data_IF_604822849730
#
_entry.id   IF_604822849730
#
_cell.length_a   1.000
_cell.length_b   1.000
_cell.length_c   1.000
_cell.angle_alpha   90.00
_cell.angle_beta   90.00
_cell.angle_gamma   90.00
#
_symmetry.space_group_name_H-M   'P 1'
#
loop_
_entity.id
_entity.type
_entity.pdbx_description
1 polymer ?
#
# COMPACT_ATOMS: atom_id res chain seq x y z
N UNK A 1 57.36 -20.04 -41.84
CA UNK A 1 56.59 -18.99 -41.60
C UNK A 1 55.00 -19.35 -40.92
N UNK A 2 54.57 -19.68 -39.80
CA UNK A 2 53.34 -19.95 -39.66
C UNK A 2 53.09 -19.41 -38.24
N UNK A 3 52.86 -18.25 -38.05
CA UNK A 3 52.45 -17.90 -36.28
C UNK A 3 50.95 -18.11 -36.35
N UNK A 4 50.55 -18.65 -35.17
CA UNK A 4 49.29 -18.91 -34.51
C UNK A 4 49.08 -17.92 -33.41
N UNK A 5 47.65 -17.51 -34.43
CA UNK A 5 47.39 -16.22 -33.47
C UNK A 5 46.14 -16.89 -32.74
N UNK A 6 46.15 -16.51 -31.21
CA UNK A 6 46.01 -16.95 -29.69
C UNK A 6 45.06 -16.08 -29.60
N UNK A 7 43.44 -16.10 -30.29
CA UNK A 7 42.33 -14.68 -28.94
C UNK A 7 41.94 -15.03 -27.96
N UNK A 8 42.80 -13.96 -26.77
CA UNK A 8 42.52 -14.03 -25.76
C UNK A 8 40.66 -13.29 -25.57
N UNK A 9 39.93 -13.83 -25.14
CA UNK A 9 38.56 -13.40 -25.16
C UNK A 9 38.93 -12.50 -23.15
N UNK A 10 39.12 -11.33 -23.61
CA UNK A 10 38.73 -10.69 -22.25
C UNK A 10 37.28 -10.90 -22.04
N UNK A 11 36.83 -12.04 -20.54
CA UNK A 11 35.40 -11.44 -20.21
C UNK A 11 35.33 -10.13 -19.52
N UNK A 12 34.71 -9.27 -19.91
CA UNK A 12 34.33 -7.94 -18.89
C UNK A 12 33.78 -8.95 -17.61
N UNK A 13 34.17 -8.59 -16.33
CA UNK A 13 33.43 -8.57 -15.36
C UNK A 13 31.70 -7.99 -15.27
N UNK A 14 31.20 -9.08 -15.36
CA UNK A 14 29.82 -7.95 -14.58
C UNK A 14 29.48 -7.72 -13.43
N UNK A 15 30.01 -5.73 -13.37
CA UNK A 15 29.81 -5.22 -11.89
C UNK A 15 28.25 -5.99 -11.22
N UNK A 16 28.46 -6.78 -10.46
CA UNK A 16 27.13 -7.10 -9.52
C UNK A 16 26.76 -6.08 -8.88
N UNK A 17 25.56 -5.50 -9.62
CA UNK A 17 25.03 -4.05 -8.25
C UNK A 17 24.63 -4.72 -7.17
N UNK A 18 25.00 -4.26 -5.58
CA UNK A 18 24.84 -4.64 -4.75
C UNK A 18 23.68 -4.15 -4.17
N UNK A 19 22.81 -5.55 -4.14
CA UNK A 19 21.65 -5.24 -3.77
C UNK A 19 21.36 -4.76 -2.36
N UNK A 20 21.04 -3.43 -1.92
CA UNK A 20 21.19 -2.68 -1.17
C UNK A 20 20.31 -3.58 0.20
N UNK A 21 20.64 -3.93 1.20
CA UNK A 21 19.92 -4.59 2.10
C UNK A 21 18.87 -3.83 3.23
N UNK A 22 17.93 -3.95 3.04
CA UNK A 22 16.41 -3.50 3.99
C UNK A 22 16.95 -2.71 4.85
N UNK A 23 16.68 -1.68 4.63
CA UNK A 23 16.61 -0.36 5.64
C UNK A 23 15.13 -0.58 6.51
N UNK A 24 13.71 -1.14 6.11
CA UNK A 24 12.43 -0.99 6.79
C UNK A 24 12.14 -2.29 6.32
N UNK A 25 10.94 -2.74 7.34
CA UNK A 25 10.20 -4.26 7.39
C UNK A 25 9.61 -3.89 6.14
N UNK A 26 8.95 -2.59 5.66
CA UNK A 26 7.36 -2.35 4.60
C UNK A 26 7.33 -1.05 3.94
N UNK A 27 7.19 -0.66 3.00
CA UNK A 27 7.48 0.16 2.36
C UNK A 27 5.89 0.27 1.53
N UNK A 28 5.25 1.21 2.26
CA UNK A 28 3.86 1.32 2.47
C UNK A 28 2.81 3.01 1.56
N UNK A 29 2.35 2.14 0.50
CA UNK A 29 1.97 3.83 -0.17
C UNK A 29 0.27 3.66 0.54
N UNK A 30 -0.32 4.78 1.36
CA UNK A 30 -1.59 4.86 1.98
C UNK A 30 -2.65 5.26 0.17
N UNK A 31 -2.89 4.90 -0.19
CA UNK A 31 -3.75 5.35 -1.64
C UNK A 31 -5.09 5.84 -1.41
N UNK A 32 -5.53 7.04 -1.23
CA UNK A 32 -7.28 7.47 -0.56
C UNK A 32 -7.32 8.34 -1.77
N UNK A 33 -8.93 7.49 -1.30
CA UNK A 33 -9.70 8.44 -2.49
C UNK A 33 -10.38 9.66 -2.62
N UNK A 34 -10.22 10.04 -3.51
CA UNK A 34 -10.47 11.98 -3.03
C UNK A 34 -11.78 12.22 -4.72
N UNK A 35 -12.39 11.43 -4.85
CA UNK A 35 -13.00 11.33 -6.15
C UNK A 35 -14.00 12.18 -5.79
N UNK A 36 -15.37 12.42 -6.81
CA UNK A 36 -16.66 13.44 -6.45
C UNK A 36 -17.17 13.23 -5.59
N UNK A 37 -17.54 11.50 -5.37
CA UNK A 37 -18.51 10.98 -3.77
C UNK A 37 -17.94 11.43 -3.04
N UNK A 38 -16.56 11.29 -2.76
CA UNK A 38 -15.73 11.68 -1.09
C UNK A 38 -16.03 13.22 -1.47
N UNK A 39 -17.03 13.97 -0.08
CA UNK A 39 -16.68 14.85 0.45
C UNK A 39 -15.81 14.72 1.58
N UNK A 40 -15.66 16.70 1.48
CA UNK A 40 -14.39 17.29 3.00
C UNK A 40 -14.73 16.02 4.06
N UNK A 41 -16.17 15.99 4.45
CA UNK A 41 -16.27 15.17 5.95
C UNK A 41 -16.03 13.79 5.56
N UNK A 42 -15.96 13.13 4.71
CA UNK A 42 -16.12 11.68 4.17
C UNK A 42 -13.72 11.48 4.45
N UNK A 43 -13.54 12.55 3.91
CA UNK A 43 -11.99 12.23 3.65
C UNK A 43 -11.30 12.41 5.30
N UNK A 44 -11.84 13.55 5.90
CA UNK A 44 -11.97 13.73 7.01
C UNK A 44 -11.80 13.10 8.18
N UNK A 45 -13.13 12.11 7.69
CA UNK A 45 -13.11 10.85 8.49
C UNK A 45 -11.44 9.76 7.91
N UNK A 46 -11.58 9.53 6.95
CA UNK A 46 -10.19 8.83 6.35
C UNK A 46 -9.19 8.91 6.97
N UNK A 47 -8.58 10.55 7.34
CA UNK A 47 -7.52 10.83 7.79
C UNK A 47 -7.60 10.76 9.67
N UNK A 48 -8.73 11.01 9.82
CA UNK A 48 -8.74 10.48 11.12
C UNK A 48 -8.51 9.31 11.75
N UNK A 49 -9.08 8.48 10.58
CA UNK A 49 -9.20 7.13 10.69
C UNK A 49 -7.50 6.42 10.97
N UNK A 50 -6.45 6.79 9.87
CA UNK A 50 -5.29 6.86 9.74
C UNK A 50 -4.37 7.15 10.83
N UNK A 51 -4.40 8.79 11.49
CA UNK A 51 -4.00 9.49 12.38
C UNK A 51 -4.55 8.52 13.75
N UNK A 52 -5.76 8.06 14.30
CA UNK A 52 -5.76 7.11 15.02
C UNK A 52 -4.94 5.81 15.60
N UNK A 53 -5.21 5.05 13.96
CA UNK A 53 -4.61 3.57 13.76
C UNK A 53 -3.35 4.04 13.87
N UNK A 54 -2.18 4.85 13.67
CA UNK A 54 -0.73 5.30 14.03
C UNK A 54 -0.63 5.24 14.83
N UNK A 55 -1.21 6.04 15.88
CA UNK A 55 -1.12 6.33 16.98
C UNK A 55 -1.63 4.91 18.39
N UNK A 56 -2.32 4.04 17.62
CA UNK A 56 -2.52 3.33 18.46
C UNK A 56 -1.03 2.05 19.01
N UNK A 57 -1.28 1.51 20.30
CA UNK A 57 0.16 0.89 20.62
C UNK A 57 0.24 -0.38 20.40
N UNK A 58 -0.74 -1.28 19.55
CA UNK A 58 -0.97 -2.58 18.99
C UNK A 58 -0.15 -2.60 17.67
N UNK A 59 -0.54 -1.48 16.88
CA UNK A 59 -0.03 -0.96 15.13
C UNK A 59 1.82 -0.37 15.59
N UNK A 60 2.19 0.29 16.89
CA UNK A 60 3.19 0.79 17.35
C UNK A 60 4.15 -0.63 17.81
N UNK A 61 3.48 -1.67 18.89
CA UNK A 61 4.18 -2.88 19.08
C UNK A 61 4.53 -3.59 17.75
N UNK A 62 3.64 -3.51 16.70
CA UNK A 62 3.80 -4.62 15.39
C UNK A 62 4.78 -3.75 14.79
N UNK A 63 5.12 -2.87 14.62
CA UNK A 63 5.75 -2.15 14.06
C UNK A 63 7.62 -2.55 14.49
N UNK A 64 7.83 -1.81 16.52
CA UNK A 64 9.07 -2.68 16.73
C UNK A 64 9.77 -3.71 16.82
N UNK A 65 8.74 -5.03 16.88
CA UNK A 65 8.63 -6.16 16.75
C UNK A 65 9.45 -6.51 15.80
N UNK A 66 9.09 -5.68 14.35
CA UNK A 66 9.92 -5.76 13.12
C UNK A 66 11.40 -6.54 13.04
N UNK A 67 11.92 -7.52 11.95
CA UNK A 67 13.05 -7.26 11.48
C UNK A 67 13.95 -6.52 12.01
N UNK A 68 13.60 -5.25 11.43
CA UNK A 68 14.00 -3.97 11.38
C UNK A 68 13.63 -2.97 12.36
N UNK A 69 12.33 -3.03 12.93
CA UNK A 69 11.77 -1.94 13.93
C UNK A 69 11.58 -0.94 13.27
N UNK A 70 10.91 -0.93 11.79
CA UNK A 70 10.65 -0.02 11.04
C UNK A 70 9.97 -0.11 10.13
N UNK A 71 8.87 0.89 9.31
CA UNK A 71 8.23 0.91 8.70
C UNK A 71 8.49 2.09 7.38
N UNK A 72 8.37 2.33 6.22
CA UNK A 72 8.02 3.96 5.60
C UNK A 72 7.07 3.72 5.51
N UNK A 73 6.18 5.34 5.38
CA UNK A 73 5.02 5.13 4.84
C UNK A 73 4.93 6.29 4.48
N UNK A 74 4.14 6.60 3.14
CA UNK A 74 3.40 7.63 2.43
C UNK A 74 1.88 7.86 2.08
N UNK A 75 0.95 8.91 2.31
CA UNK A 75 -0.05 8.79 1.79
C UNK A 75 -0.42 9.80 0.77
N UNK A 76 -1.05 9.48 -0.30
CA UNK A 76 -1.52 9.46 -1.77
C UNK A 76 -2.99 10.07 -1.82
N UNK A 77 -3.34 10.82 -2.04
CA UNK A 77 -4.83 10.88 -2.96
C UNK A 77 -5.21 10.77 -3.96
N UNK A 78 -5.61 10.16 -4.21
CA UNK A 78 -6.14 10.31 -5.94
C UNK A 78 -7.75 9.88 -6.45
N UNK A 79 -7.91 10.41 -7.77
CA UNK A 79 -9.17 10.89 -8.37
C UNK A 79 -9.18 10.09 -9.68
N UNK A 80 -9.07 11.33 -10.66
CA UNK A 80 -9.31 10.76 -12.04
C UNK A 80 -7.95 10.00 -12.70
N UNK A 81 -8.04 9.35 -14.20
CA UNK A 81 -6.51 8.38 -14.19
C UNK A 81 -5.75 10.12 -14.49
N UNK A 82 -4.51 9.62 -13.99
CA UNK A 82 -3.45 11.35 -14.06
C UNK A 82 -3.70 11.88 -12.49
N UNK A 83 -4.50 11.87 -11.90
CA UNK A 83 -5.04 12.70 -11.33
C UNK A 83 -4.70 12.31 -10.04
N UNK A 84 -3.52 12.27 -8.90
CA UNK A 84 -2.93 11.97 -8.05
C UNK A 84 -1.83 13.11 -7.43
N UNK A 85 -1.97 13.03 -6.43
CA UNK A 85 -1.30 13.70 -5.12
C UNK A 85 -0.57 13.28 -4.29
N UNK A 86 0.90 12.73 -3.98
CA UNK A 86 1.67 12.54 -2.63
C UNK A 86 1.47 13.64 -1.65
N UNK A 87 0.45 13.73 -0.53
CA UNK A 87 -0.02 14.81 0.66
C UNK A 87 0.78 14.67 1.84
N UNK A 88 0.95 13.29 2.14
CA UNK A 88 2.46 12.94 3.54
C UNK A 88 3.86 12.21 2.08
N UNK A 89 4.65 13.17 2.67
CA UNK A 89 6.14 12.25 2.06
C UNK A 89 6.29 11.14 2.56
N UNK A 90 7.46 10.79 1.89
CA UNK A 90 7.58 9.32 2.88
C UNK A 90 8.40 9.70 4.06
N UNK A 91 7.71 8.78 5.13
CA UNK A 91 7.92 9.17 6.57
C UNK A 91 8.42 7.65 7.23
N UNK A 92 9.51 7.50 7.80
CA UNK A 92 10.07 6.33 8.50
C UNK A 92 9.48 6.43 9.70
N UNK A 93 8.72 5.48 9.77
CA UNK A 93 8.07 5.50 11.05
C UNK A 93 8.61 3.87 12.30
N UNK A 94 8.96 4.48 13.64
CA UNK A 94 9.87 3.36 14.13
C UNK A 94 9.51 2.98 16.06
N UNK A 95 8.68 4.58 16.06
CA UNK A 95 8.19 4.71 17.08
C UNK A 95 6.94 5.39 17.81
N UNK A 96 6.48 5.58 18.58
CA UNK A 96 5.03 6.20 18.93
C UNK A 96 6.11 7.77 18.49
N UNK A 97 6.94 8.49 18.38
CA UNK A 97 7.39 9.75 17.72
C UNK A 97 7.21 10.04 16.67
N UNK A 98 7.69 9.30 15.84
CA UNK A 98 7.43 8.74 14.27
C UNK A 98 6.62 8.94 13.94
N UNK A 99 5.41 8.00 14.51
CA UNK A 99 4.14 7.38 15.03
C UNK A 99 3.05 8.77 14.91
N UNK A 100 3.34 9.77 15.76
CA UNK A 100 2.50 10.75 15.99
C UNK A 100 2.83 11.91 14.93
N UNK A 101 4.03 12.21 14.33
CA UNK A 101 4.60 12.99 13.47
C UNK A 101 3.54 12.47 12.33
N UNK A 102 3.73 11.45 11.53
CA UNK A 102 3.14 10.65 10.56
C UNK A 102 1.35 11.22 10.65
N UNK A 103 0.97 10.97 11.96
CA UNK A 103 -0.32 11.17 12.30
C UNK A 103 -0.40 12.57 12.26
N UNK A 104 -0.14 13.79 12.77
CA UNK A 104 -0.04 14.93 12.45
C UNK A 104 -0.31 15.20 11.07
N UNK A 105 0.48 14.68 10.36
CA UNK A 105 0.78 15.26 8.71
C UNK A 105 -0.49 14.83 8.26
N UNK A 106 -0.98 13.86 8.49
CA UNK A 106 -2.00 13.55 8.01
C UNK A 106 -3.36 14.04 8.17
N UNK A 107 -3.20 14.30 9.54
CA UNK A 107 -4.31 15.22 9.83
C UNK A 107 -4.67 16.66 9.29
N UNK A 108 -3.43 17.35 8.88
CA UNK A 108 -2.77 18.58 8.44
C UNK A 108 -3.33 18.19 6.82
N UNK A 109 -3.54 17.59 6.43
CA UNK A 109 -3.92 17.76 5.03
C UNK A 109 -5.59 17.74 4.68
N UNK A 110 -5.35 18.67 3.91
CA UNK A 110 -6.53 18.75 3.02
C UNK A 110 -7.31 17.61 1.87
N UNK A 111 -8.87 17.71 1.80
CA UNK A 111 -8.96 17.27 0.06
C UNK A 111 -8.38 17.69 -0.78
N UNK A 112 -7.40 17.51 -1.87
CA UNK A 112 -7.10 18.42 -2.70
C UNK A 112 -7.22 18.08 -4.38
N UNK A 113 -8.16 16.74 -4.64
CA UNK A 113 -8.46 16.40 -5.59
C UNK A 113 -10.09 16.39 -5.89
N UNK A 114 -10.34 16.18 -6.98
CA UNK A 114 -11.73 15.74 -7.29
C UNK A 114 -12.25 15.11 -8.68
N UNK A 115 -12.99 14.31 -9.10
CA UNK A 115 -13.03 13.84 -10.05
C UNK A 115 -13.75 12.55 -10.11
N UNK A 116 -12.87 11.33 -11.52
CA UNK A 116 -14.05 10.51 -11.62
C UNK A 116 -13.05 9.16 -10.21
N UNK A 117 -13.33 8.25 -10.48
CA UNK A 117 -12.87 7.06 -9.87
C UNK A 117 -11.92 6.14 -10.77
N UNK A 118 -10.14 6.42 -10.21
CA UNK A 118 -9.59 5.53 -11.40
C UNK A 118 -8.40 5.06 -10.51
N UNK A 119 -8.93 3.35 -9.56
CA UNK A 119 -8.26 2.58 -9.36
C UNK A 119 -7.17 2.39 -9.88
N UNK A 120 -7.39 1.99 -11.58
CA UNK A 120 -5.84 1.85 -12.04
C UNK A 120 -4.97 2.79 -11.95
N UNK A 121 -5.52 4.07 -11.83
CA UNK A 121 -4.31 5.37 -11.95
C UNK A 121 -3.72 5.35 -10.35
N UNK A 122 -4.92 4.76 -9.63
CA UNK A 122 -4.07 4.63 -8.23
C UNK A 122 -2.75 3.46 -7.71
N UNK A 123 -3.03 2.41 -8.99
CA UNK A 123 -1.89 1.70 -8.66
C UNK A 123 -0.87 2.35 -9.37
N UNK A 124 -1.24 2.73 -10.67
CA UNK A 124 0.16 2.96 -11.46
C UNK A 124 0.87 4.04 -10.76
N UNK A 125 0.51 4.89 -9.78
CA UNK A 125 0.94 6.15 -9.50
C UNK A 125 1.61 5.54 -8.17
N UNK A 126 1.11 4.59 -7.08
CA UNK A 126 1.58 3.83 -6.15
C UNK A 126 3.19 3.20 -6.33
N UNK A 127 2.66 2.52 -7.55
CA UNK A 127 3.74 1.65 -8.10
C UNK A 127 5.40 3.02 -8.41
N UNK A 128 4.92 3.80 -8.88
CA UNK A 128 6.24 4.87 -9.20
C UNK A 128 6.30 5.13 -7.98
N UNK A 129 5.90 5.67 -6.64
CA UNK A 129 6.05 6.02 -5.43
C UNK A 129 6.91 5.07 -4.92
N UNK A 130 6.45 3.68 -5.00
CA UNK A 130 7.42 2.94 -4.40
C UNK A 130 8.77 2.61 -4.59
N UNK A 131 8.75 2.63 -6.38
CA UNK A 131 10.46 2.76 -6.43
C UNK A 131 11.40 3.64 -6.70
N UNK A 132 10.50 5.25 -6.06
CA UNK A 132 10.89 6.40 -6.09
C UNK A 132 11.30 6.87 -4.71
N UNK A 133 11.03 5.77 -3.87
CA UNK A 133 10.73 6.00 -1.91
C UNK A 133 12.18 6.21 -1.65
N UNK A 134 13.29 5.71 -2.45
CA UNK A 134 14.28 5.43 -1.77
C UNK A 134 14.89 4.88 -0.68
N UNK A 135 13.79 4.00 -0.33
CA UNK A 135 14.04 2.97 0.91
C UNK A 135 14.16 1.67 0.64
N UNK A 136 14.77 0.68 1.21
CA UNK A 136 14.88 -0.77 0.77
C UNK A 136 14.30 -1.48 1.70
N UNK A 137 13.37 -1.81 1.43
CA UNK A 137 11.92 -2.89 1.91
C UNK A 137 11.81 -3.99 1.66
N UNK A 138 11.35 -5.03 2.90
CA UNK A 138 11.30 -6.54 2.89
C UNK A 138 10.54 -6.85 1.80
N UNK A 139 9.27 -5.76 2.67
CA UNK A 139 7.89 -5.65 1.46
C UNK A 139 7.64 -4.50 0.80
N UNK A 140 7.05 -4.26 -0.26
CA UNK A 140 6.18 -3.35 -0.86
C UNK A 140 4.84 -3.32 -1.27
N UNK A 141 3.86 -2.91 -0.69
CA UNK A 141 2.36 -3.10 -0.25
C UNK A 141 1.90 -1.40 -0.43
N UNK A 142 0.67 -1.59 -1.56
CA UNK A 142 -0.08 -0.58 -1.72
C UNK A 142 -1.41 -0.69 -0.88
N UNK A 143 -1.92 -0.29 0.16
CA UNK A 143 -3.55 0.48 0.49
C UNK A 143 -4.16 0.84 0.09
N UNK A 144 -5.54 0.35 -1.08
CA UNK A 144 -5.93 1.34 -1.66
C UNK A 144 -7.56 1.41 -0.88
N UNK A 145 -8.09 2.48 -0.17
CA UNK A 145 -9.09 3.05 -0.24
C UNK A 145 -10.00 3.96 -1.00
N UNK A 146 -11.22 3.47 -1.18
CA UNK A 146 -12.06 4.04 -1.73
C UNK A 146 -13.53 3.35 -1.79
N UNK A 147 -14.79 4.08 -2.29
CA UNK A 147 -16.27 4.15 -2.36
C UNK A 147 -16.56 3.63 -3.87
N UNK A 148 -16.01 4.00 -4.97
CA UNK A 148 -16.57 3.37 -6.74
C UNK A 148 -15.71 2.17 -6.86
N UNK A 149 -16.07 1.57 -8.17
CA UNK A 149 -15.69 1.39 -9.10
C UNK A 149 -15.04 1.67 -9.88
N UNK A 150 -13.86 1.49 -10.78
CA UNK A 150 -12.84 2.02 -11.87
C UNK A 150 -13.97 2.61 -13.14
N UNK A 151 -13.29 4.20 -13.14
CA UNK A 151 -14.94 4.46 -14.31
C UNK A 151 -13.89 5.25 -14.90
N UNK A 152 -12.31 5.58 -14.51
CA UNK A 152 -11.94 6.37 -15.45
C UNK A 152 -10.45 5.65 -15.60
N UNK A 153 -9.50 5.61 -16.84
CA UNK A 153 -8.39 5.23 -16.55
C UNK A 153 -8.67 3.77 -17.37
N UNK A 154 -7.31 2.67 -17.72
CA UNK A 154 -7.25 1.29 -17.81
C UNK A 154 -7.87 0.15 -17.05
N UNK A 155 -8.72 -0.67 -17.57
CA UNK A 155 -8.77 -1.96 -16.34
C UNK A 155 -8.18 -2.18 -15.04
N UNK A 156 -8.03 -2.26 -13.73
CA UNK A 156 -7.55 -2.24 -12.97
C UNK A 156 -6.83 -3.22 -12.69
N UNK A 157 -7.23 -4.92 -13.36
CA UNK A 157 -6.75 -5.64 -13.22
C UNK A 157 -5.43 -5.90 -14.19
N UNK A 158 -4.98 -4.66 -14.87
CA UNK A 158 -4.31 -4.89 -15.81
C UNK A 158 -2.77 -4.48 -15.05
N UNK A 159 -3.03 -3.02 -14.64
CA UNK A 159 -2.18 -2.32 -13.78
C UNK A 159 -1.72 -3.13 -12.10
N UNK A 160 -3.10 -4.33 -11.69
CA UNK A 160 -2.60 -4.83 -10.78
C UNK A 160 -1.75 -6.12 -10.99
N UNK A 161 -1.85 -6.47 -12.38
CA UNK A 161 -1.06 -7.98 -13.10
C UNK A 161 0.27 -7.26 -13.15
N UNK A 162 0.40 -5.72 -13.22
CA UNK A 162 2.04 -5.36 -13.92
C UNK A 162 2.30 -5.24 -12.14
N UNK A 163 1.79 -4.38 -11.26
CA UNK A 163 2.23 -4.08 -9.72
C UNK A 163 2.66 -5.49 -8.89
N UNK A 164 2.05 -6.36 -9.42
CA UNK A 164 2.24 -7.93 -8.61
C UNK A 164 3.65 -8.00 -9.25
N UNK A 165 3.52 -8.40 -10.67
CA UNK A 165 5.09 -8.80 -11.65
C UNK A 165 6.62 -8.04 -10.81
N UNK A 166 6.17 -6.79 -10.61
CA UNK A 166 7.08 -5.96 -9.70
C UNK A 166 7.29 -5.90 -8.26
N UNK A 167 6.94 -7.41 -7.93
CA UNK A 167 6.89 -7.63 -6.76
C UNK A 167 6.18 -6.60 -5.01
N UNK A 168 5.05 -6.06 -5.44
CA UNK A 168 4.19 -5.25 -4.82
C UNK A 168 3.30 -6.00 -4.93
N UNK A 169 2.68 -6.08 -3.28
CA UNK A 169 1.34 -6.52 -2.80
C UNK A 169 0.48 -5.42 -3.01
N UNK A 170 -0.62 -6.06 -3.27
CA UNK A 170 -1.92 -4.66 -3.08
C UNK A 170 -3.42 -5.12 -2.58
N UNK A 171 -3.55 -4.54 -1.27
CA UNK A 171 -4.40 -4.70 -0.19
C UNK A 171 -5.87 -3.79 -1.22
N UNK A 172 -6.96 -4.01 0.04
CA UNK A 172 -7.79 -3.29 -0.20
C UNK A 172 -8.83 -2.69 0.99
N UNK A 173 -9.40 -1.41 0.85
CA UNK A 173 -10.16 -0.88 1.68
C UNK A 173 -11.32 -0.15 1.59
N UNK A 174 -12.48 -1.33 0.65
CA UNK A 174 -13.45 -0.90 -0.28
C UNK A 174 -14.34 -0.34 1.17
N UNK A 175 -15.16 1.25 0.60
CA UNK A 175 -16.31 1.55 1.59
C UNK A 175 -17.37 1.21 0.66
N UNK A 176 -18.33 0.62 1.47
CA UNK A 176 -19.71 0.55 0.58
C UNK A 176 -20.72 1.21 0.69
N UNK A 177 -19.95 2.68 0.56
CA UNK A 177 -21.86 3.72 0.97
C UNK A 177 -22.10 3.98 -0.75
N UNK A 178 -21.28 4.20 -1.93
CA UNK A 178 -21.94 3.94 -3.14
C UNK A 178 -22.13 2.77 -3.59
N UNK A 179 -21.40 1.86 -3.47
CA UNK A 179 -21.46 0.54 -4.11
C UNK A 179 -21.26 -1.12 -3.31
N UNK A 180 -22.56 -1.46 -3.09
CA UNK A 180 -23.14 -2.28 -1.73
C UNK A 180 -22.14 -3.84 -1.99
N UNK A 181 -21.55 -3.74 -3.36
CA UNK A 181 -20.81 -4.52 -3.49
C UNK A 181 -19.20 -4.56 -3.94
N UNK A 182 -18.70 -3.73 -3.63
CA UNK A 182 -17.53 -3.11 -3.80
C UNK A 182 -16.60 -3.89 -3.80
N UNK A 183 -16.72 -4.73 -2.29
CA UNK A 183 -15.90 -5.57 -1.95
C UNK A 183 -15.51 -6.87 -3.14
N UNK A 184 -16.69 -7.37 -3.55
CA UNK A 184 -16.59 -8.42 -4.64
C UNK A 184 -15.65 -7.58 -6.23
N UNK A 185 -15.76 -6.54 -6.48
CA UNK A 185 -15.30 -5.60 -7.43
C UNK A 185 -13.85 -5.30 -7.06
N UNK A 186 -13.74 -4.94 -6.12
CA UNK A 186 -12.17 -5.16 -5.06
C UNK A 186 -11.24 -6.63 -5.34
N UNK A 187 -11.51 -7.42 -5.21
CA UNK A 187 -11.51 -8.65 -5.07
C UNK A 187 -10.81 -9.49 -6.23
N UNK A 188 -11.68 -9.20 -7.27
CA UNK A 188 -11.86 -9.37 -8.27
C UNK A 188 -11.18 -8.95 -9.65
N UNK A 189 -10.76 -7.34 -9.15
CA UNK A 189 -9.79 -6.54 -10.24
C UNK A 189 -8.85 -5.71 -9.52
N UNK A 190 -8.72 -5.77 -8.19
CA UNK A 190 -7.67 -4.38 -7.28
C UNK A 190 -6.66 -5.56 -6.54
N UNK A 191 -7.08 -6.07 -5.29
CA UNK A 191 -6.25 -6.72 -4.61
C UNK A 191 -5.29 -7.54 -5.59
N UNK A 192 -4.15 -8.09 -4.78
CA UNK A 192 -3.41 -9.30 -5.65
C UNK A 192 -2.42 -9.37 -4.76
N UNK A 193 -0.91 -10.18 -4.96
CA UNK A 193 0.32 -10.37 -4.56
C UNK A 193 0.30 -11.70 -3.15
N UNK A 194 1.47 -11.91 -2.71
CA UNK A 194 1.80 -13.24 -1.78
C UNK A 194 1.05 -12.47 -0.49
N UNK A 195 -0.05 -12.84 -0.10
CA UNK A 195 -1.04 -12.67 1.54
C UNK A 195 -1.68 -11.96 1.27
N UNK A 196 -2.35 -10.72 -0.16
CA UNK A 196 -2.91 -9.93 -0.49
C UNK A 196 -4.27 -10.35 0.37
N UNK A 197 -5.08 -8.93 0.94
CA UNK A 197 -6.56 -9.44 1.82
C UNK A 197 -7.04 -7.96 1.08
N UNK A 198 -8.43 -8.43 1.52
CA UNK A 198 -9.50 -6.79 1.85
C UNK A 198 -10.02 -6.59 3.21
N UNK A 199 -10.11 -5.69 3.47
CA UNK A 199 -11.18 -5.27 5.06
C UNK A 199 -11.87 -4.33 4.62
N UNK A 200 -13.14 -4.60 4.78
CA UNK A 200 -14.59 -4.08 3.85
C UNK A 200 -14.78 -2.95 5.30
N UNK A 201 -14.80 -1.60 4.84
CA UNK A 201 -15.49 -0.63 5.72
C UNK A 201 -17.21 -0.70 5.39
N UNK A 202 -17.98 -0.88 5.81
CA UNK A 202 -19.76 -0.36 5.79
C UNK A 202 -20.07 0.92 5.49
N UNK A 203 -19.36 2.06 5.90
CA UNK A 203 -19.28 3.40 5.59
C UNK A 203 -18.21 3.39 5.84
N UNK A 204 -18.04 4.78 5.99
CA UNK A 204 -17.08 6.24 6.36
C UNK A 204 -16.88 6.65 7.88
N UNK A 205 -18.19 5.84 8.79
CA UNK A 205 -17.96 6.01 9.86
C UNK A 205 -16.99 4.49 10.42
N UNK A 206 -17.35 3.47 9.93
CA UNK A 206 -16.75 2.22 10.18
C UNK A 206 -15.09 2.08 10.01
N UNK A 207 -14.73 3.12 8.81
CA UNK A 207 -13.42 3.25 8.21
C UNK A 207 -12.32 3.61 9.37
N UNK A 208 -12.50 3.75 10.54
CA UNK A 208 -11.74 4.44 11.45
C UNK A 208 -11.04 2.63 12.42
N UNK A 209 -12.16 1.48 12.76
CA UNK A 209 -11.76 0.72 12.98
C UNK A 209 -11.48 -0.80 12.07
N UNK A 210 -11.91 -0.11 10.73
CA UNK A 210 -11.78 -1.12 9.89
C UNK A 210 -9.84 -0.93 9.13
N UNK A 211 -9.58 0.22 9.06
CA UNK A 211 -8.28 0.75 8.88
C UNK A 211 -7.27 0.49 9.98
N UNK A 212 -7.69 0.18 11.31
CA UNK A 212 -6.95 -0.10 12.93
C UNK A 212 -6.63 -1.50 12.29
N UNK A 213 -7.95 -2.27 12.04
CA UNK A 213 -7.75 -3.93 11.94
C UNK A 213 -6.64 -4.55 11.02
N UNK A 214 -6.83 -3.39 9.66
CA UNK A 214 -6.07 -3.26 8.68
C UNK A 214 -4.27 -3.78 8.85
N UNK A 215 -3.96 -2.19 9.50
CA UNK A 215 -2.69 -2.11 10.01
C UNK A 215 -2.27 -2.85 10.39
N UNK A 216 -2.89 -3.43 11.40
CA UNK A 216 -2.21 -4.41 12.57
C UNK A 216 -2.26 -6.01 12.20
N UNK A 217 -3.29 -6.20 10.76
CA UNK A 217 -2.68 -7.43 10.00
C UNK A 217 -1.91 -7.50 9.00
N UNK A 218 -1.86 -6.37 8.45
CA UNK A 218 -0.57 -5.57 7.41
C UNK A 218 0.85 -5.88 7.89
N UNK A 219 0.93 -5.03 9.41
CA UNK A 219 2.36 -5.18 10.09
C UNK A 219 2.50 -6.39 10.65
N UNK A 220 1.39 -6.96 11.52
CA UNK A 220 1.59 -7.74 12.26
C UNK A 220 2.42 -9.85 11.71
N UNK A 221 1.16 -9.52 10.61
CA UNK A 221 1.44 -10.50 9.51
C UNK A 221 2.74 -11.14 8.89
N UNK A 222 3.67 -9.60 8.76
CA UNK A 222 4.79 -10.14 8.53
C UNK A 222 6.24 -11.26 9.81
N UNK A 223 5.13 -10.96 10.65
CA UNK A 223 5.94 -11.67 11.84
C UNK A 223 5.52 -12.96 12.34
N UNK A 224 4.46 -13.54 11.97
CA UNK A 224 3.66 -14.69 12.21
C UNK A 224 4.04 -15.56 11.10
N UNK A 225 4.69 -16.96 10.96
CA UNK A 225 4.44 -18.25 10.54
C UNK A 225 2.80 -18.01 10.36
N UNK A 226 2.36 -18.55 8.91
CA UNK A 226 0.87 -18.54 9.11
C UNK A 226 -0.04 -20.02 9.90
N UNK A 227 1.03 -20.92 10.28
CA UNK A 227 0.21 -21.49 11.07
C UNK A 227 -0.38 -21.48 12.58
N UNK A 228 -0.62 -20.33 12.87
CA UNK A 228 -0.64 -19.99 14.50
C UNK A 228 -2.18 -19.52 14.77
N UNK A 229 -2.33 -18.73 13.35
CA UNK A 229 -4.10 -17.65 13.50
C UNK A 229 -5.19 -18.83 13.38
N UNK A 230 -6.02 -19.32 14.42
CA UNK A 230 -7.31 -19.61 14.32
C UNK A 230 -7.67 -18.84 15.32
N UNK A 231 -8.75 -18.03 14.99
CA UNK A 231 -9.80 -17.27 15.55
C UNK A 231 -10.32 -16.06 15.39
N UNK A 232 -10.72 -15.22 14.37
CA UNK A 232 -11.44 -14.54 13.68
C UNK A 232 -12.04 -14.55 12.28
N UNK A 233 -13.27 -14.72 11.93
CA UNK A 233 -13.49 -15.23 11.09
C UNK A 233 -13.20 -14.19 9.54
N UNK A 234 -11.68 -14.74 8.66
CA UNK A 234 -11.63 -13.89 7.57
C UNK A 234 -12.26 -14.10 6.79
N UNK A 235 -12.83 -13.43 5.74
CA UNK A 235 -12.85 -13.94 4.41
C UNK A 235 -11.56 -14.34 4.23
N UNK A 236 -10.59 -15.39 4.23
CA UNK A 236 -9.78 -15.88 4.39
C UNK A 236 -10.22 -16.39 2.69
N UNK A 237 -9.41 -16.04 1.56
CA UNK A 237 -9.21 -16.55 0.54
C UNK A 237 -8.18 -17.32 0.41
N UNK A 238 -7.72 -18.61 0.95
CA UNK A 238 -7.32 -19.88 0.08
C UNK A 238 -7.31 -19.23 -0.92
N UNK A 239 -6.09 -19.61 -1.97
CA UNK A 239 -6.27 -20.04 -3.58
C UNK A 239 -5.75 -21.57 -3.55
N UNK A 240 -6.63 -22.37 -4.33
CA UNK A 240 -6.80 -23.80 -5.12
C UNK A 240 -5.55 -23.59 -6.26
#
# INVERSE_FOLDING_TARGET
MTALLVAFLIGSPLSAVPARSADVDLALVLAVDTSSSVNEERYQLQMRGFAEAFRNSDVIGAIEQGPHGAIAVTLVQWASYGDYRQVVGWTVIRDRVSASRFATAALETGRSLSGSTSLSGAIDASVQFLQSSGHAASRKVIDISGDGSNNSGRPPAEARDEALAAGITINGLPILTEEPTLDRYFRDNVIGGPGAFLVVADDFRAFSAAILYKLKREIAGSHYDIRHLTMLPPYDVSFD
#
